data_IF_200571658431
#
_entry.id   IF_200571658431
#
_cell.length_a   1.000
_cell.length_b   1.000
_cell.length_c   1.000
_cell.angle_alpha   90.00
_cell.angle_beta   90.00
_cell.angle_gamma   90.00
#
_symmetry.space_group_name_H-M   'P 1'
#
loop_
_entity.id
_entity.type
_entity.pdbx_description
1 polymer ?
#
# COMPACT_ATOMS: atom_id res chain seq x y z
N UNK A 1 42.90 -37.66 21.92
CA UNK A 1 42.46 -37.01 20.42
C UNK A 1 41.08 -36.82 20.47
N UNK A 2 40.65 -35.91 21.14
CA UNK A 2 39.28 -35.12 21.44
C UNK A 2 38.64 -33.82 20.81
N UNK A 3 39.85 -32.90 21.02
CA UNK A 3 39.80 -31.21 20.79
C UNK A 3 39.58 -31.02 19.58
N UNK A 4 40.01 -31.69 18.61
CA UNK A 4 40.09 -31.13 16.65
C UNK A 4 38.84 -30.90 16.71
N UNK A 5 37.81 -32.36 17.06
CA UNK A 5 36.36 -32.09 16.78
C UNK A 5 35.26 -31.15 17.42
N UNK A 6 35.56 -30.44 18.52
CA UNK A 6 35.07 -29.51 18.76
C UNK A 6 35.51 -28.44 18.11
N UNK A 7 36.56 -27.96 17.66
CA UNK A 7 37.09 -26.91 17.34
C UNK A 7 36.35 -26.53 15.95
N UNK A 8 35.84 -27.70 15.37
CA UNK A 8 35.41 -27.38 14.17
C UNK A 8 33.63 -26.98 13.91
N UNK A 9 32.63 -27.54 15.11
CA UNK A 9 31.48 -27.34 15.27
C UNK A 9 31.44 -25.89 15.90
N UNK A 10 32.43 -25.12 16.72
CA UNK A 10 31.78 -23.61 16.81
C UNK A 10 31.90 -22.58 15.88
N UNK A 11 32.63 -23.27 14.71
CA UNK A 11 32.79 -22.28 13.98
C UNK A 11 31.72 -21.89 12.51
N UNK A 12 30.61 -23.25 12.72
CA UNK A 12 29.58 -23.07 11.61
C UNK A 12 27.85 -22.33 12.42
N UNK A 13 28.54 -21.84 13.62
CA UNK A 13 26.75 -21.21 14.68
C UNK A 13 27.13 -19.91 14.42
N UNK A 14 28.15 -19.04 13.36
CA UNK A 14 28.14 -17.49 13.15
C UNK A 14 27.51 -17.02 11.93
N UNK A 15 26.93 -18.08 11.24
CA UNK A 15 25.89 -17.95 9.78
C UNK A 15 24.32 -17.54 9.80
N UNK A 16 23.80 -17.82 10.90
CA UNK A 16 22.51 -17.53 10.74
C UNK A 16 21.88 -17.03 11.88
N UNK A 17 21.65 -14.98 11.73
CA UNK A 17 20.71 -14.47 12.08
C UNK A 17 21.07 -13.10 11.16
N UNK A 18 20.92 -13.35 10.12
CA UNK A 18 20.45 -12.27 9.41
C UNK A 18 19.23 -12.23 9.73
N UNK A 19 18.76 -10.98 10.22
CA UNK A 19 17.82 -10.41 10.40
C UNK A 19 17.26 -9.74 9.15
N UNK A 20 16.66 -10.07 8.37
CA UNK A 20 15.97 -9.59 6.90
C UNK A 20 15.21 -8.36 7.35
N UNK A 21 15.20 -7.67 8.05
CA UNK A 21 14.06 -6.04 7.73
C UNK A 21 13.44 -5.74 6.71
N UNK A 22 12.53 -6.86 6.05
CA UNK A 22 11.30 -6.24 5.14
C UNK A 22 10.88 -4.71 5.40
N UNK A 23 10.96 -3.49 5.24
CA UNK A 23 10.31 -2.98 5.14
C UNK A 23 9.28 -3.43 4.52
N UNK A 24 8.25 -3.01 5.34
CA UNK A 24 7.08 -3.49 5.04
C UNK A 24 5.95 -2.53 4.38
N UNK A 25 5.97 -2.09 3.08
CA UNK A 25 4.26 -1.42 2.84
C UNK A 25 3.88 -1.66 3.39
N UNK A 26 2.69 -1.02 4.23
CA UNK A 26 1.19 -1.27 4.80
C UNK A 26 0.14 -0.45 4.24
N UNK A 27 -1.10 -0.69 4.36
CA UNK A 27 -2.33 0.46 4.10
C UNK A 27 -3.31 -0.28 4.79
N UNK A 28 -3.69 0.93 5.20
CA UNK A 28 -4.83 1.08 6.10
C UNK A 28 -5.46 2.34 6.09
N UNK A 29 -7.39 1.36 6.15
CA UNK A 29 -7.47 0.56 6.32
C UNK A 29 -7.25 -0.79 5.77
N UNK A 30 -7.06 -2.18 6.27
CA UNK A 30 -7.25 -3.63 5.09
C UNK A 30 -8.32 -3.89 4.76
N UNK A 31 -9.31 -3.61 4.59
CA UNK A 31 -10.27 -3.47 3.55
C UNK A 31 -11.23 -2.38 3.77
N UNK A 32 -12.10 -2.14 2.99
CA UNK A 32 -13.21 -0.86 2.93
C UNK A 32 -14.46 -1.41 3.24
N UNK A 33 -15.12 -0.49 3.98
CA UNK A 33 -16.86 -0.80 3.83
C UNK A 33 -17.62 -0.64 3.12
N UNK A 34 -18.82 -1.53 2.84
CA UNK A 34 -19.75 -1.67 1.79
C UNK A 34 -20.36 -0.02 1.69
N UNK A 35 -20.61 0.28 0.34
CA UNK A 35 -21.28 1.31 0.08
C UNK A 35 -22.26 0.64 -0.48
N UNK A 36 -23.24 1.81 -0.57
CA UNK A 36 -24.55 1.88 -1.02
C UNK A 36 -25.09 2.93 -1.96
N UNK A 37 -25.88 2.43 -2.93
CA UNK A 37 -26.31 3.13 -4.21
C UNK A 37 -26.88 4.27 -3.98
N UNK A 38 -26.87 5.39 -4.48
CA UNK A 38 -27.14 7.05 -4.37
C UNK A 38 -26.86 7.41 -3.04
N UNK A 39 -26.09 6.67 -2.35
CA UNK A 39 -25.13 7.25 -0.65
C UNK A 39 -23.89 7.81 -1.10
N UNK A 40 -23.57 9.19 -0.64
CA UNK A 40 -22.27 9.46 -0.46
C UNK A 40 -21.39 8.77 0.38
N UNK A 41 -20.33 8.32 -0.63
CA UNK A 41 -18.97 7.06 0.01
C UNK A 41 -18.06 8.29 0.35
N UNK A 42 -17.33 7.99 1.13
CA UNK A 42 -15.62 8.49 1.88
C UNK A 42 -15.37 7.80 2.47
N UNK A 43 -14.00 6.89 1.83
CA UNK A 43 -12.57 6.50 2.91
C UNK A 43 -11.81 6.75 2.74
N UNK A 44 -10.79 7.07 3.96
CA UNK A 44 -9.69 7.06 3.29
C UNK A 44 -8.35 6.06 3.94
N UNK A 45 -7.26 6.39 2.78
CA UNK A 45 -6.69 5.20 2.80
C UNK A 45 -4.83 5.32 3.14
N UNK A 46 -4.42 5.50 3.91
CA UNK A 46 -3.70 5.44 4.39
C UNK A 46 -2.35 4.65 3.80
N UNK A 47 -0.87 5.33 3.35
CA UNK A 47 0.12 4.34 2.80
C UNK A 47 0.75 4.54 3.60
N UNK A 48 1.08 3.38 4.78
CA UNK A 48 2.51 3.84 5.35
C UNK A 48 4.06 2.69 4.71
N UNK A 49 4.43 3.50 5.12
CA UNK A 49 6.14 3.60 4.55
C UNK A 49 7.41 3.65 5.32
N UNK A 50 8.06 2.67 5.57
CA UNK A 50 9.05 2.87 6.19
C UNK A 50 10.32 4.25 5.90
N UNK A 51 10.16 5.01 5.45
CA UNK A 51 10.98 5.74 4.96
C UNK A 51 10.81 5.98 3.09
N UNK A 52 11.41 6.97 2.81
CA UNK A 52 11.22 6.89 1.02
C UNK A 52 10.16 7.86 0.95
N UNK A 53 9.80 7.78 -0.52
CA UNK A 53 8.63 8.97 -1.07
C UNK A 53 8.47 7.65 -2.10
N UNK A 54 6.96 7.77 -2.28
CA UNK A 54 6.20 7.32 -3.16
C UNK A 54 6.34 7.54 -4.68
N UNK A 55 6.65 7.03 -5.58
CA UNK A 55 6.76 7.45 -7.26
C UNK A 55 5.64 6.57 -7.84
N UNK A 56 5.36 6.43 -9.23
CA UNK A 56 4.79 5.94 -9.84
C UNK A 56 3.72 5.48 -9.35
N UNK A 57 3.21 6.33 -8.86
CA UNK A 57 1.37 6.07 -8.26
C UNK A 57 0.57 5.97 -9.16
N UNK A 58 -0.51 4.76 -9.04
CA UNK A 58 -1.68 4.66 -10.00
C UNK A 58 -2.79 3.93 -9.45
N UNK A 59 -3.77 4.17 -9.01
CA UNK A 59 -5.25 3.58 -8.43
C UNK A 59 -6.26 4.08 -9.39
N UNK A 60 -6.62 2.71 -10.63
CA UNK A 60 -7.47 3.01 -11.02
C UNK A 60 -8.59 2.07 -10.20
N UNK A 61 -10.10 2.77 -10.99
CA UNK A 61 -11.29 2.35 -10.38
C UNK A 61 -11.91 1.56 -11.35
N UNK A 62 -12.53 0.40 -11.54
CA UNK A 62 -13.17 -0.33 -11.99
C UNK A 62 -14.47 -0.73 -11.61
N UNK A 63 -15.32 -0.62 -12.09
CA UNK A 63 -15.63 -0.08 -13.11
C UNK A 63 -15.82 1.41 -13.32
N UNK A 64 -15.25 2.31 -14.46
CA UNK A 64 -15.14 3.77 -14.52
C UNK A 64 -16.40 4.70 -14.23
N UNK A 65 -17.37 3.95 -14.41
CA UNK A 65 -18.79 4.50 -14.76
C UNK A 65 -19.15 4.16 -13.04
N UNK A 66 -18.63 3.44 -12.34
CA UNK A 66 -19.26 3.22 -10.94
C UNK A 66 -19.52 4.31 -9.92
N UNK A 67 -19.03 5.68 -10.01
CA UNK A 67 -19.62 6.73 -9.74
C UNK A 67 -18.39 7.14 -8.17
N UNK A 68 -17.48 6.23 -8.26
CA UNK A 68 -16.11 6.36 -7.45
C UNK A 68 -15.61 7.10 -8.25
N UNK A 69 -14.35 7.96 -7.07
CA UNK A 69 -12.93 8.68 -7.73
C UNK A 69 -11.98 8.39 -6.80
N UNK A 70 -11.16 8.96 -7.04
CA UNK A 70 -10.16 8.69 -6.33
C UNK A 70 -9.06 10.03 -5.84
N UNK A 71 -8.97 10.84 -4.82
CA UNK A 71 -8.20 12.02 -4.64
C UNK A 71 -7.17 12.05 -3.64
N UNK A 72 -6.14 12.68 -3.61
CA UNK A 72 -5.03 13.21 -2.33
C UNK A 72 -5.68 13.62 -0.98
N UNK A 73 -5.27 12.93 0.15
CA UNK A 73 -6.18 13.64 1.27
C UNK A 73 -5.20 15.00 1.60
N UNK A 74 -4.28 15.66 1.23
CA UNK A 74 -3.45 16.70 1.16
C UNK A 74 -2.64 17.08 0.23
N UNK A 75 -3.89 17.57 -0.80
CA UNK A 75 -3.27 18.17 -2.04
C UNK A 75 -2.26 19.25 -1.92
N UNK A 76 -1.98 20.30 -0.85
CA UNK A 76 -1.78 21.38 -0.52
C UNK A 76 -0.06 20.96 0.20
N UNK A 77 -0.08 19.44 0.47
CA UNK A 77 1.29 19.06 1.49
C UNK A 77 2.50 19.27 0.06
N UNK A 78 3.12 20.31 0.29
CA UNK A 78 4.31 20.39 -0.52
C UNK A 78 5.38 19.61 -0.39
N UNK A 79 5.57 18.99 1.05
CA UNK A 79 6.11 17.60 1.20
C UNK A 79 5.93 16.16 -0.10
N UNK A 80 7.27 15.64 0.38
CA UNK A 80 7.19 14.89 -0.68
C UNK A 80 6.06 13.24 -0.45
N UNK A 81 5.20 13.48 0.68
CA UNK A 81 4.76 12.70 1.45
C UNK A 81 2.82 12.64 0.70
N UNK A 82 2.55 13.72 0.00
CA UNK A 82 1.29 13.90 -0.48
C UNK A 82 0.68 12.69 -1.13
N UNK A 83 0.99 11.77 -1.63
CA UNK A 83 0.62 10.09 -1.71
C UNK A 83 0.59 9.22 -0.68
N UNK A 84 0.85 9.72 0.32
CA UNK A 84 0.77 8.78 1.24
C UNK A 84 -0.65 8.58 2.18
N UNK A 85 -1.60 9.33 1.38
CA UNK A 85 -3.09 9.23 1.74
C UNK A 85 -3.89 9.68 0.51
N UNK A 86 -4.57 8.55 0.72
CA UNK A 86 -5.59 8.74 -0.66
C UNK A 86 -7.19 8.88 -0.09
N UNK A 87 -8.08 9.34 -0.58
CA UNK A 87 -9.08 9.65 -0.57
C UNK A 87 -10.51 8.62 -1.61
N UNK A 88 -10.91 7.35 -1.32
CA UNK A 88 -12.33 7.53 -2.42
C UNK A 88 -13.16 7.74 -1.88
N UNK A 89 -13.95 8.69 -2.80
CA UNK A 89 -14.93 9.25 -2.67
C UNK A 89 -16.02 9.10 -4.01
N UNK A 90 -16.92 9.22 -3.75
CA UNK A 90 -18.06 9.66 -4.53
C UNK A 90 -19.48 9.07 -4.17
N UNK A 91 -20.31 8.85 -5.41
CA UNK A 91 -21.51 8.10 -5.07
C UNK A 91 -21.90 6.80 -6.00
N UNK A 92 -21.99 5.72 -5.39
CA UNK A 92 -22.07 4.67 -6.62
C UNK A 92 -23.61 4.78 -7.22
N UNK A 93 -23.25 4.47 -8.44
CA UNK A 93 -24.95 4.61 -9.09
C UNK A 93 -25.91 3.04 -9.43
N UNK A 94 -25.01 2.15 -9.32
CA UNK A 94 -25.42 1.03 -8.88
C UNK A 94 -24.91 -0.45 -8.23
N UNK A 95 -25.53 -1.28 -8.35
CA UNK A 95 -24.83 -2.52 -7.15
C UNK A 95 -23.65 -3.18 -7.69
N UNK A 96 -23.04 -3.06 -8.85
CA UNK A 96 -21.86 -3.51 -9.38
C UNK A 96 -20.59 -3.61 -8.65
N UNK A 97 -19.87 -4.36 -8.33
CA UNK A 97 -18.78 -4.60 -7.28
C UNK A 97 -17.59 -3.60 -7.72
N UNK A 98 -17.04 -2.53 -6.90
CA UNK A 98 -16.09 -1.85 -7.36
C UNK A 98 -14.46 -2.38 -7.09
N UNK A 99 -13.82 -2.45 -7.87
CA UNK A 99 -12.28 -2.86 -7.61
C UNK A 99 -11.29 -1.63 -7.86
N UNK A 100 -10.34 -1.41 -6.79
CA UNK A 100 -9.81 -0.59 -6.44
C UNK A 100 -8.91 -0.70 -6.42
N UNK A 101 -7.22 -0.35 -7.39
CA UNK A 101 -5.82 -1.23 -7.43
C UNK A 101 -5.17 0.04 -7.07
N UNK A 102 -4.36 -0.07 -6.01
CA UNK A 102 -3.46 1.01 -5.82
C UNK A 102 -2.12 0.34 -5.54
N UNK A 103 -1.65 0.71 -6.42
CA UNK A 103 -0.12 0.61 -6.55
C UNK A 103 0.70 1.63 -6.76
N UNK A 104 2.43 1.24 -6.72
CA UNK A 104 3.11 2.37 -7.04
C UNK A 104 4.72 1.98 -6.22
N UNK A 105 5.68 2.69 -5.81
CA UNK A 105 6.97 1.82 -5.75
C UNK A 105 7.69 2.99 -4.80
N UNK A 106 8.12 2.49 -3.38
CA UNK A 106 8.98 3.43 -2.65
C UNK A 106 10.43 3.59 -3.45
N UNK A 107 10.86 5.19 -3.68
CA UNK A 107 12.03 5.78 -4.55
C UNK A 107 12.78 6.71 -2.72
N UNK A 108 14.12 6.63 -2.60
CA UNK A 108 14.92 6.62 -1.41
C UNK A 108 14.73 8.35 -1.68
N UNK A 109 14.92 8.72 -0.28
CA UNK A 109 14.32 10.31 -0.43
C UNK A 109 15.55 11.70 -0.82
N UNK A 110 16.75 10.78 -0.84
CA UNK A 110 18.14 11.51 -1.26
C UNK A 110 18.42 10.67 -2.47
N UNK A 111 18.57 11.54 -3.63
CA UNK A 111 20.05 11.42 -4.92
C UNK A 111 19.60 10.44 -5.46
N UNK A 112 19.47 9.17 -5.54
CA UNK A 112 19.49 7.98 -6.26
C UNK A 112 18.18 7.70 -7.19
N UNK A 113 17.69 8.29 -8.12
CA UNK A 113 15.97 8.45 -8.48
C UNK A 113 16.16 6.46 -9.11
N UNK A 114 17.32 6.17 -9.14
CA UNK A 114 17.64 4.44 -9.68
C UNK A 114 17.18 3.55 -9.06
N UNK A 115 17.20 3.49 -8.00
CA UNK A 115 16.65 2.68 -7.08
C UNK A 115 15.95 2.34 -6.26
N UNK A 116 14.75 1.58 -7.37
CA UNK A 116 13.12 1.44 -6.43
C UNK A 116 13.50 0.57 -5.66
N UNK A 117 13.23 0.75 -4.03
CA UNK A 117 13.15 0.24 -2.87
C UNK A 117 12.37 -0.79 -2.46
N UNK A 118 10.83 -0.42 -3.20
CA UNK A 118 9.63 -1.72 -3.09
C UNK A 118 8.71 -1.07 -3.61
N UNK A 119 8.23 -2.01 -4.48
CA UNK A 119 6.78 -1.73 -5.26
C UNK A 119 5.68 -2.44 -4.36
N UNK A 120 4.81 -1.71 -4.20
CA UNK A 120 3.51 -1.95 -3.34
C UNK A 120 2.04 -2.58 -4.60
N UNK A 121 1.61 -3.25 -4.46
CA UNK A 121 0.21 -3.36 -5.13
C UNK A 121 -1.03 -4.15 -4.43
N UNK A 122 -1.98 -2.79 -3.99
CA UNK A 122 -3.27 -3.47 -3.45
C UNK A 122 -4.46 -3.82 -3.90
N UNK A 123 -4.91 -4.69 -4.19
CA UNK A 123 -6.40 -4.40 -4.77
C UNK A 123 -7.54 -4.05 -3.47
N UNK A 124 -8.46 -3.29 -3.58
CA UNK A 124 -9.36 -3.49 -2.61
C UNK A 124 -10.64 -3.68 -3.14
N UNK A 125 -11.81 -4.43 -2.80
CA UNK A 125 -13.32 -4.41 -2.98
C UNK A 125 -14.20 -3.85 -2.70
N UNK A 126 -15.06 -3.30 -3.13
CA UNK A 126 -16.12 -2.70 -2.36
C UNK A 126 -17.69 -3.66 -3.06
N UNK A 127 -18.09 -3.97 -1.89
CA UNK A 127 -19.26 -4.19 -2.47
C UNK A 127 -20.20 -3.23 -2.18
N UNK A 128 -21.54 -3.09 -3.53
CA UNK A 128 -22.43 -2.09 -3.57
C UNK A 128 -23.83 -2.61 -3.01
N UNK A 129 -24.11 -2.07 -2.11
CA UNK A 129 -25.99 -2.27 -1.79
C UNK A 129 -27.00 -1.42 -2.41
N UNK A 130 -28.01 -2.12 -2.34
CA UNK A 130 -29.21 -1.56 -2.73
C UNK A 130 -29.79 -0.42 -1.65
N UNK A 131 -30.49 0.74 -2.00
CA UNK A 131 -30.67 1.86 -1.03
C UNK A 131 -32.06 0.85 -0.16
N UNK A 132 -32.12 1.36 0.96
CA UNK A 132 -33.23 0.46 2.03
C UNK A 132 -33.78 1.81 1.41
#
# INVERSE_FOLDING_TARGET
MKIKTILFIAAFVFFITGCTFTEEVSMTPVSLPEATVGKPYRVEVTINTEGGIIGGFNAPVSPSNSGLGIDVCNPNDSTKNALSCVVIQGVPKDTTQITINISGNIIPEHGVIYKVRKVFDKTYIIQVKEAE
#
